data_IF_438022574645
#
_entry.id   IF_438022574645
#
_cell.length_a   1.000
_cell.length_b   1.000
_cell.length_c   1.000
_cell.angle_alpha   90.00
_cell.angle_beta   90.00
_cell.angle_gamma   90.00
#
_symmetry.space_group_name_H-M   'P 1'
#
loop_
_entity.id
_entity.type
_entity.pdbx_description
1 polymer ?
#
# COMPACT_ATOMS: atom_id res chain seq x y z
N UNK A 1 -2.94 6.72 0.34
CA UNK A 1 -3.38 5.09 -0.91
C UNK A 1 -4.91 5.07 -1.38
N UNK A 2 -5.73 5.24 -0.19
CA UNK A 2 -7.32 4.93 -0.50
C UNK A 2 -7.50 5.89 -1.08
N UNK A 3 -7.40 7.11 -1.02
CA UNK A 3 -7.65 8.39 -2.36
C UNK A 3 -7.51 7.92 -3.57
N UNK A 4 -5.91 7.73 -3.59
CA UNK A 4 -5.09 7.86 -5.13
C UNK A 4 -6.28 6.55 -5.96
N UNK A 5 -6.28 5.15 -4.98
CA UNK A 5 -7.31 4.36 -5.48
C UNK A 5 -8.52 4.58 -6.03
N UNK A 6 -8.89 5.41 -5.02
CA UNK A 6 -10.45 5.56 -5.56
C UNK A 6 -10.71 6.72 -6.73
N UNK A 7 -9.88 7.40 -6.89
CA UNK A 7 -9.62 8.85 -7.96
C UNK A 7 -9.29 7.74 -9.24
N UNK A 8 -8.34 6.74 -9.15
CA UNK A 8 -7.99 6.07 -10.07
C UNK A 8 -8.90 4.93 -10.77
N UNK A 9 -10.12 4.68 -9.89
CA UNK A 9 -11.16 3.66 -10.18
C UNK A 9 -11.90 5.09 -10.99
N UNK A 10 -12.49 6.06 -10.58
CA UNK A 10 -12.60 7.33 -11.25
C UNK A 10 -12.73 7.39 -13.11
N UNK A 11 -11.29 7.43 -13.05
CA UNK A 11 -10.35 7.73 -14.13
C UNK A 11 -10.85 6.96 -15.03
N UNK A 12 -10.76 5.57 -14.80
CA UNK A 12 -10.45 4.20 -15.51
C UNK A 12 -11.88 3.76 -15.90
N UNK A 13 -13.05 4.55 -15.15
CA UNK A 13 -14.58 5.36 -15.57
C UNK A 13 -14.95 6.03 -16.51
N UNK A 14 -14.04 7.22 -16.74
CA UNK A 14 -13.79 8.23 -17.70
C UNK A 14 -14.57 9.34 -16.82
N UNK A 15 -15.00 9.06 -15.07
CA UNK A 15 -15.63 10.47 -14.84
C UNK A 15 -14.65 11.47 -13.85
N UNK A 16 -13.37 10.75 -14.11
CA UNK A 16 -12.44 11.90 -14.00
C UNK A 16 -11.82 12.16 -14.76
N UNK A 17 -10.48 13.07 -15.19
CA UNK A 17 -9.82 12.89 -16.01
C UNK A 17 -8.38 12.39 -15.47
N UNK A 18 -7.50 11.15 -16.39
CA UNK A 18 -6.68 10.76 -16.54
C UNK A 18 -5.29 11.62 -16.26
N UNK A 19 -4.85 11.54 -14.92
CA UNK A 19 -3.62 12.02 -14.73
C UNK A 19 -2.45 11.10 -15.24
N UNK A 20 -1.02 11.90 -15.49
CA UNK A 20 -0.09 11.49 -15.88
C UNK A 20 0.27 10.43 -14.35
N UNK A 21 0.48 10.72 -12.98
CA UNK A 21 0.04 9.87 -12.07
C UNK A 21 -0.68 8.68 -11.92
N UNK A 22 -1.55 9.29 -12.26
CA UNK A 22 -2.88 7.98 -12.24
C UNK A 22 -2.44 6.74 -13.31
N UNK A 23 -2.18 7.17 -14.17
CA UNK A 23 -1.59 6.54 -15.61
C UNK A 23 -0.41 5.77 -14.95
N UNK A 24 0.50 5.88 -15.20
CA UNK A 24 1.65 5.41 -13.95
C UNK A 24 1.49 4.34 -12.79
N UNK A 25 0.50 4.96 -12.00
CA UNK A 25 0.07 4.03 -10.81
C UNK A 25 -0.67 2.63 -11.41
N UNK A 26 -1.58 3.12 -12.99
CA UNK A 26 -2.40 1.82 -13.12
C UNK A 26 -1.25 1.04 -13.98
N UNK A 27 -0.12 1.09 -14.65
CA UNK A 27 0.32 0.31 -15.66
C UNK A 27 1.09 -0.46 -14.46
N UNK A 28 2.04 0.29 -12.99
CA UNK A 28 2.40 -0.11 -11.75
C UNK A 28 1.77 -1.43 -11.40
N UNK A 29 0.31 -1.37 -11.20
CA UNK A 29 -0.44 -2.39 -10.41
C UNK A 29 -0.80 -3.10 -11.24
N UNK A 30 -1.13 -2.84 -12.23
CA UNK A 30 -1.20 -4.44 -13.47
C UNK A 30 0.36 -5.00 -13.67
N UNK A 31 1.00 -4.31 -13.17
CA UNK A 31 2.37 -4.94 -13.91
C UNK A 31 2.78 -5.99 -11.91
N UNK A 32 2.06 -5.59 -11.08
CA UNK A 32 2.21 -6.56 -10.38
C UNK A 32 3.82 -5.50 -9.14
N UNK A 33 3.65 -4.52 -9.54
CA UNK A 33 4.65 -3.37 -8.61
C UNK A 33 3.94 -2.46 -7.81
N UNK A 34 4.54 -2.30 -6.52
CA UNK A 34 4.04 -1.16 -5.95
C UNK A 34 4.17 0.27 -6.44
N UNK A 35 3.21 1.02 -6.46
CA UNK A 35 3.39 2.16 -7.13
C UNK A 35 3.91 3.15 -6.21
N UNK A 36 4.87 4.15 -6.76
CA UNK A 36 5.55 4.93 -6.44
C UNK A 36 5.47 5.89 -5.39
N UNK A 37 3.99 6.29 -5.12
CA UNK A 37 3.54 7.10 -4.80
C UNK A 37 3.03 6.63 -3.15
N UNK A 38 3.07 5.08 -3.19
CA UNK A 38 3.05 4.02 -2.10
C UNK A 38 4.30 3.94 -1.51
N UNK A 39 5.28 3.32 -2.22
CA UNK A 39 6.71 3.39 -1.34
C UNK A 39 7.22 4.39 -0.81
N UNK A 40 6.99 5.55 -1.65
CA UNK A 40 7.99 6.65 -1.11
C UNK A 40 7.21 6.88 0.13
N UNK A 41 6.31 6.70 0.98
CA UNK A 41 5.27 7.00 1.50
C UNK A 41 5.21 5.44 3.01
N UNK A 42 5.69 4.17 2.32
CA UNK A 42 5.73 2.53 3.10
C UNK A 42 6.65 2.60 3.56
N UNK A 43 6.73 1.35 4.17
CA UNK A 43 7.95 0.51 4.83
C UNK A 43 8.70 -0.01 3.39
N UNK A 44 10.09 0.30 3.84
CA UNK A 44 11.40 -0.20 2.67
C UNK A 44 11.24 -1.67 2.29
N UNK A 45 11.00 -1.92 1.03
CA UNK A 45 10.63 -3.22 0.26
C UNK A 45 10.88 -3.10 -1.34
N UNK A 46 11.56 -4.37 -1.58
CA UNK A 46 11.40 -4.88 -2.99
C UNK A 46 10.67 -5.99 -3.39
N UNK A 47 9.69 -6.07 -2.66
CA UNK A 47 8.50 -7.31 -2.81
C UNK A 47 8.13 -6.59 -3.67
N UNK A 48 7.15 -7.79 -4.68
CA UNK A 48 5.94 -7.39 -5.55
C UNK A 48 4.85 -6.93 -4.79
N UNK A 49 3.96 -6.66 -5.54
CA UNK A 49 2.42 -5.69 -5.02
C UNK A 49 1.87 -6.98 -4.14
N UNK A 50 1.37 -8.21 -4.62
CA UNK A 50 0.97 -8.89 -4.12
C UNK A 50 1.43 -9.30 -2.54
N UNK A 51 2.64 -9.61 -2.57
CA UNK A 51 3.42 -10.18 -1.58
C UNK A 51 3.60 -8.84 -0.06
N UNK A 52 3.80 -7.43 -1.14
CA UNK A 52 3.76 -6.13 -0.46
C UNK A 52 2.44 -6.04 0.25
N UNK A 53 1.54 -6.22 0.07
CA UNK A 53 0.12 -5.80 0.25
C UNK A 53 -0.21 -7.08 1.68
N UNK A 54 0.07 -8.05 1.20
CA UNK A 54 -0.04 -9.23 2.77
C UNK A 54 1.26 -8.38 4.18
N UNK A 55 2.20 -8.47 3.68
CA UNK A 55 3.28 -7.61 4.65
C UNK A 55 2.46 -6.53 4.95
N UNK A 56 1.97 -5.58 4.37
CA UNK A 56 1.36 -4.31 5.11
C UNK A 56 -0.03 -4.81 6.28
N UNK A 57 -1.06 -5.85 5.19
CA UNK A 57 -1.89 -6.11 7.12
C UNK A 57 -1.42 -6.87 7.50
N UNK A 58 -0.70 -7.52 7.52
CA UNK A 58 0.14 -8.43 8.94
C UNK A 58 0.98 -6.93 10.25
N UNK A 59 1.61 -6.10 9.12
CA UNK A 59 2.15 -5.04 9.62
C UNK A 59 1.23 -4.06 10.61
N UNK A 60 0.28 -3.95 10.19
CA UNK A 60 -1.15 -3.52 11.04
C UNK A 60 -1.60 -4.30 11.33
N UNK A 61 -1.89 -5.47 11.52
CA UNK A 61 -2.36 -6.32 12.70
C UNK A 61 -1.72 -6.12 14.00
N UNK A 62 -0.03 -6.53 13.12
CA UNK A 62 0.88 -6.31 15.04
C UNK A 62 0.75 -4.89 15.47
N UNK A 63 0.38 -4.10 14.93
CA UNK A 63 0.36 -2.85 15.65
C UNK A 63 -1.14 -2.52 15.95
N UNK A 64 -1.90 -2.85 15.87
CA UNK A 64 -3.41 -3.44 16.15
C UNK A 64 -3.37 -3.83 17.61
N UNK A 65 -2.34 -5.33 17.40
CA UNK A 65 -2.33 -5.81 18.46
C UNK A 65 -1.69 -5.11 19.63
N UNK A 66 -0.80 -4.48 19.41
CA UNK A 66 -0.10 -3.49 20.68
C UNK A 66 -0.79 -2.50 20.72
N UNK A 67 -1.59 -2.01 20.50
CA UNK A 67 -2.72 -0.70 20.86
C UNK A 67 -3.51 -1.64 21.41
N UNK A 68 -4.07 -2.46 21.28
CA UNK A 68 -5.22 -3.25 22.34
C UNK A 68 -4.68 -4.03 23.46
N UNK A 69 -3.23 -4.18 23.26
CA UNK A 69 -2.85 -5.11 24.36
C UNK A 69 -1.96 -4.71 25.21
N UNK A 70 -1.43 -3.51 24.89
CA UNK A 70 -0.26 -3.17 24.94
C UNK A 70 1.27 -4.21 24.59
N UNK A 71 2.22 -3.09 25.33
CA UNK A 71 3.15 -3.56 24.36
C UNK A 71 3.83 -5.37 24.79
N UNK A 72 4.15 -5.25 23.10
CA UNK A 72 4.02 -6.81 23.13
C UNK A 72 5.40 -7.46 23.84
N UNK A 73 6.00 -9.13 23.79
CA UNK A 73 6.73 -9.57 24.35
C UNK A 73 7.75 -9.62 23.85
N UNK A 74 7.41 -10.27 22.44
CA UNK A 74 8.69 -9.94 21.27
C UNK A 74 7.53 -8.95 19.94
N UNK A 75 9.06 -8.26 19.43
CA UNK A 75 8.53 -6.92 18.38
C UNK A 75 8.89 -7.48 17.21
N UNK A 76 8.13 -7.81 16.16
CA UNK A 76 8.17 -8.25 14.50
C UNK A 76 9.06 -6.78 14.23
N UNK A 77 10.77 -7.01 14.51
CA UNK A 77 11.69 -5.81 13.81
C UNK A 77 11.20 -5.57 12.44
N UNK A 78 11.23 -6.61 11.38
CA UNK A 78 11.18 -6.35 10.11
C UNK A 78 9.51 -5.81 9.71
N UNK A 79 8.73 -5.95 10.81
CA UNK A 79 7.50 -5.70 10.51
C UNK A 79 7.05 -3.60 10.95
N UNK A 80 8.00 -3.32 12.11
CA UNK A 80 8.31 -2.47 12.40
C UNK A 80 8.10 -1.05 10.99
#
# INVERSE_FOLDING_TARGET
MVSGLKELRKALKGLVAMSAELETASHQLFANTVPDMWAELGFLSMKPLSSWINDLVDRIAFLNQWIEHGTPKAFWMSGL
#
